data_IF_612126330799
#
_entry.id   IF_612126330799
#
_cell.length_a   1.000
_cell.length_b   1.000
_cell.length_c   1.000
_cell.angle_alpha   90.00
_cell.angle_beta   90.00
_cell.angle_gamma   90.00
#
_symmetry.space_group_name_H-M   'P 1'
#
loop_
_entity.id
_entity.type
_entity.pdbx_description
1 polymer ?
#
# COMPACT_ATOMS: atom_id res chain seq x y z
N UNK A 1 26.12 5.69 28.73
CA UNK A 1 26.05 6.73 28.28
C UNK A 1 26.81 6.64 26.33
N UNK A 2 27.84 5.31 26.73
CA UNK A 2 28.47 5.22 26.02
C UNK A 2 28.16 4.36 24.26
N UNK A 3 27.06 3.29 25.10
CA UNK A 3 26.19 2.23 24.42
C UNK A 3 26.09 2.69 23.27
N UNK A 4 25.17 3.81 22.94
CA UNK A 4 24.49 4.58 21.92
C UNK A 4 25.33 5.20 21.00
N UNK A 5 26.10 6.15 20.94
CA UNK A 5 27.56 6.16 20.12
C UNK A 5 28.10 4.87 19.03
N UNK A 6 28.23 4.03 19.82
CA UNK A 6 28.50 2.68 18.79
C UNK A 6 27.22 2.26 18.34
N UNK A 7 26.10 2.58 18.41
CA UNK A 7 24.71 1.64 17.83
C UNK A 7 24.00 3.11 16.51
N UNK A 8 24.75 4.30 17.21
CA UNK A 8 24.12 5.35 15.90
C UNK A 8 25.65 4.98 14.49
N UNK A 9 26.59 4.79 14.90
CA UNK A 9 27.72 4.41 14.23
C UNK A 9 27.75 3.05 13.19
N UNK A 10 27.23 2.41 14.02
CA UNK A 10 26.82 1.30 13.39
C UNK A 10 25.93 0.98 12.02
N UNK A 11 24.30 1.83 12.67
CA UNK A 11 23.55 2.49 11.80
C UNK A 11 24.31 2.73 10.11
N UNK A 12 25.05 4.09 10.58
CA UNK A 12 24.58 5.04 9.27
C UNK A 12 26.19 4.04 8.76
N UNK A 13 27.00 3.28 9.26
CA UNK A 13 28.28 2.64 8.19
C UNK A 13 28.15 1.30 7.95
N UNK A 14 26.92 0.67 8.56
CA UNK A 14 26.54 -0.70 8.16
C UNK A 14 25.49 -1.29 7.50
N UNK A 15 24.36 -0.73 8.11
CA UNK A 15 23.00 -1.04 7.38
C UNK A 15 22.78 0.01 6.43
N UNK A 16 22.86 -1.07 5.03
CA UNK A 16 22.70 -0.15 3.71
C UNK A 16 21.16 -0.66 2.88
N UNK A 17 20.47 0.16 2.34
CA UNK A 17 19.22 -0.39 1.56
C UNK A 17 17.87 0.39 1.95
N UNK A 18 16.91 -0.26 1.99
CA UNK A 18 15.46 0.37 2.36
C UNK A 18 15.21 -0.10 4.09
N UNK A 19 14.87 0.93 4.60
CA UNK A 19 14.65 0.43 6.06
C UNK A 19 13.89 1.58 7.28
N UNK A 20 12.88 1.17 7.57
CA UNK A 20 12.21 2.45 9.04
C UNK A 20 12.33 1.64 10.09
N UNK A 21 13.31 1.80 11.23
CA UNK A 21 13.65 1.45 12.53
C UNK A 21 12.50 2.01 13.50
N UNK A 22 12.39 1.11 14.64
CA UNK A 22 11.82 2.06 15.60
C UNK A 22 12.48 0.81 16.80
N UNK A 23 13.49 1.03 17.84
CA UNK A 23 13.98 0.94 18.89
C UNK A 23 13.77 1.27 20.18
N UNK A 24 13.53 0.52 20.89
CA UNK A 24 13.01 0.65 22.38
C UNK A 24 14.18 0.28 23.24
N UNK A 25 15.04 1.36 24.30
CA UNK A 25 15.57 0.75 25.22
C UNK A 25 14.91 1.49 26.60
N UNK A 26 15.78 0.66 27.65
CA UNK A 26 15.25 1.35 29.18
C UNK A 26 14.67 2.83 29.33
N UNK A 27 15.57 4.20 28.63
CA UNK A 27 15.41 5.63 28.58
C UNK A 27 15.29 6.08 27.06
N UNK A 28 14.99 5.65 26.13
CA UNK A 28 14.76 6.09 24.86
C UNK A 28 13.75 5.76 23.86
N UNK A 29 13.12 6.16 23.08
CA UNK A 29 12.65 5.45 21.91
C UNK A 29 13.75 6.17 20.64
N UNK A 30 14.06 5.39 19.49
CA UNK A 30 14.60 5.75 18.55
C UNK A 30 14.33 5.41 17.45
N UNK A 31 13.42 6.71 16.80
CA UNK A 31 13.27 6.28 14.89
C UNK A 31 14.44 6.39 14.10
N UNK A 32 14.78 5.63 12.82
CA UNK A 32 15.43 6.34 12.29
C UNK A 32 14.95 5.31 10.79
N UNK A 33 15.33 6.12 9.59
CA UNK A 33 14.84 6.31 8.53
C UNK A 33 16.25 6.35 7.48
N UNK A 34 15.75 5.43 6.29
CA UNK A 34 16.59 5.20 5.18
C UNK A 34 17.37 6.11 4.69
N UNK A 35 18.42 6.38 4.40
CA UNK A 35 18.66 7.70 3.67
C UNK A 35 18.23 8.30 2.31
N UNK A 36 17.64 6.85 1.73
CA UNK A 36 16.92 7.82 0.47
C UNK A 36 15.47 7.55 0.52
N UNK A 37 15.07 7.31 1.65
CA UNK A 37 13.44 7.85 2.21
C UNK A 37 12.20 6.62 1.94
N UNK A 38 12.98 5.36 1.35
CA UNK A 38 12.42 4.43 0.92
C UNK A 38 11.07 3.91 1.67
N UNK A 39 11.83 3.53 2.55
CA UNK A 39 10.15 3.40 3.68
C UNK A 39 9.89 4.59 4.35
N UNK A 40 8.65 4.41 4.44
CA UNK A 40 7.85 5.86 5.47
C UNK A 40 8.07 5.22 6.63
N UNK A 41 8.52 6.80 7.97
CA UNK A 41 8.32 6.85 9.21
C UNK A 41 7.59 8.02 9.82
N UNK A 42 6.48 8.29 10.44
CA UNK A 42 5.76 9.55 11.02
C UNK A 42 6.21 9.55 12.19
N UNK A 43 6.00 10.65 12.49
CA UNK A 43 6.24 11.36 14.06
C UNK A 43 4.66 11.76 14.52
N UNK A 44 4.27 11.54 15.52
CA UNK A 44 3.14 11.91 16.10
C UNK A 44 3.15 12.54 17.66
N UNK A 45 1.89 12.93 18.10
CA UNK A 45 1.51 13.12 19.46
C UNK A 45 0.92 12.99 20.09
N UNK A 46 0.90 12.12 21.15
CA UNK A 46 -0.70 11.71 21.97
C UNK A 46 -0.61 12.08 23.00
N UNK A 47 -1.03 13.31 23.25
CA UNK A 47 -1.43 13.78 24.82
C UNK A 47 -0.10 13.81 25.30
N UNK A 48 1.06 14.64 24.94
CA UNK A 48 2.25 14.87 25.61
C UNK A 48 3.60 14.27 24.96
N UNK A 49 2.69 12.63 24.72
CA UNK A 49 3.82 11.57 24.49
C UNK A 49 3.99 11.53 22.74
N UNK A 50 5.67 11.58 22.48
CA UNK A 50 5.58 11.61 21.30
C UNK A 50 5.58 9.59 20.62
N UNK A 51 5.32 9.75 19.07
CA UNK A 51 4.92 8.05 18.39
C UNK A 51 5.37 8.05 17.61
N UNK A 52 6.10 7.10 17.51
CA UNK A 52 6.54 6.41 16.24
C UNK A 52 5.50 5.51 15.28
N UNK A 53 5.23 5.84 14.12
CA UNK A 53 4.97 4.90 13.17
C UNK A 53 5.33 4.91 12.22
N UNK A 54 5.09 3.70 11.04
CA UNK A 54 4.66 4.16 9.90
C UNK A 54 3.99 4.60 8.65
N UNK A 55 2.95 4.83 9.18
CA UNK A 55 1.76 5.61 8.60
C UNK A 55 0.88 6.13 9.20
N UNK A 56 0.08 7.32 8.83
CA UNK A 56 -0.90 8.47 9.56
C UNK A 56 -1.79 7.86 10.06
N UNK A 57 -2.48 6.66 9.33
CA UNK A 57 -3.76 6.22 9.97
C UNK A 57 -3.52 5.01 11.15
N UNK A 58 -2.21 4.15 11.80
CA UNK A 58 -1.90 3.98 12.40
C UNK A 58 -2.05 5.01 13.78
N UNK A 59 -1.49 6.33 13.71
CA UNK A 59 -1.19 7.52 14.64
C UNK A 59 -3.41 7.98 14.79
N UNK A 60 -4.45 8.33 13.95
CA UNK A 60 -5.52 8.21 13.58
C UNK A 60 -6.39 6.88 14.80
N UNK A 61 -5.80 5.90 14.68
CA UNK A 61 -6.48 4.71 15.42
C UNK A 61 -6.14 4.65 16.62
N UNK A 62 -4.76 5.20 17.01
CA UNK A 62 -4.63 5.41 18.81
C UNK A 62 -4.79 6.98 18.99
N UNK A 63 -5.90 7.50 18.58
CA UNK A 63 -5.94 9.10 18.41
C UNK A 63 -5.13 10.35 18.91
N UNK A 64 -3.60 9.73 18.36
CA UNK A 64 -2.44 10.48 18.11
C UNK A 64 -2.49 11.91 17.11
N UNK A 65 -2.16 12.79 17.67
CA UNK A 65 -1.71 13.85 16.44
C UNK A 65 -0.71 13.72 15.52
N UNK A 66 -0.87 14.01 13.84
CA UNK A 66 0.26 13.62 13.19
C UNK A 66 0.80 14.97 13.20
N UNK A 67 2.24 14.95 13.30
CA UNK A 67 3.28 16.18 13.76
C UNK A 67 4.14 16.50 12.40
N UNK A 68 5.22 15.50 11.90
CA UNK A 68 5.72 15.69 10.29
C UNK A 68 5.86 13.97 10.29
N UNK A 69 6.70 13.95 8.72
CA UNK A 69 7.71 12.88 8.49
C UNK A 69 8.51 13.16 9.31
N UNK A 70 9.63 11.64 9.45
CA UNK A 70 10.99 11.69 9.61
C UNK A 70 11.51 12.12 8.34
N UNK A 71 12.65 12.78 8.72
CA UNK A 71 13.15 13.09 7.16
C UNK A 71 14.02 12.08 6.97
N UNK A 72 14.62 11.70 5.77
CA UNK A 72 15.38 11.23 4.99
C UNK A 72 16.63 10.72 5.28
N UNK A 73 16.98 9.80 5.83
CA UNK A 73 18.89 9.77 6.86
C UNK A 73 18.40 10.00 8.28
N UNK A 74 17.14 10.63 8.76
CA UNK A 74 17.18 11.28 10.29
C UNK A 74 16.89 10.33 11.13
N UNK A 75 17.74 10.37 11.89
CA UNK A 75 17.58 9.44 13.75
C UNK A 75 16.80 10.19 14.55
N UNK A 76 15.44 10.17 14.99
CA UNK A 76 14.67 10.77 15.87
C UNK A 76 14.97 10.10 17.12
N UNK A 77 15.25 10.61 18.22
CA UNK A 77 15.61 10.08 19.30
C UNK A 77 15.05 10.77 20.21
N UNK A 78 14.13 10.27 21.32
CA UNK A 78 12.44 10.54 22.22
C UNK A 78 13.11 10.01 23.51
N UNK A 79 13.53 10.83 24.26
CA UNK A 79 13.96 10.74 25.99
C UNK A 79 12.58 11.56 26.77
N UNK A 80 13.04 11.30 28.23
CA UNK A 80 11.97 12.39 29.22
C UNK A 80 12.28 14.07 28.67
N UNK A 81 13.48 14.47 28.06
CA UNK A 81 14.12 15.16 27.93
C UNK A 81 13.63 16.18 26.74
N UNK A 82 12.77 15.53 26.24
CA UNK A 82 12.32 15.69 24.60
C UNK A 82 12.59 15.15 23.64
N UNK A 83 12.59 15.44 22.76
CA UNK A 83 13.16 15.15 20.86
C UNK A 83 14.20 15.71 20.70
N UNK A 84 15.18 14.81 20.01
CA UNK A 84 16.57 15.44 19.55
C UNK A 84 16.68 14.98 17.53
N UNK A 85 16.89 15.21 17.19
CA UNK A 85 16.93 15.08 15.52
C UNK A 85 18.61 14.81 15.11
N UNK A 86 18.92 13.64 14.73
CA UNK A 86 20.43 13.64 14.04
C UNK A 86 20.36 13.35 12.57
N UNK A 87 21.10 14.10 11.58
CA UNK A 87 21.19 13.80 10.72
C UNK A 87 22.32 13.24 9.87
N UNK A 88 23.13 12.24 10.30
CA UNK A 88 24.46 11.63 10.06
C UNK A 88 24.54 11.26 8.57
N UNK A 89 23.75 11.35 8.01
CA UNK A 89 23.92 11.23 6.07
C UNK A 89 24.10 12.30 5.16
N UNK A 90 25.23 12.47 4.63
CA UNK A 90 25.09 13.20 3.41
C UNK A 90 24.55 13.66 2.40
N UNK A 91 23.89 15.15 2.09
CA UNK A 91 23.16 14.80 0.60
C UNK A 91 23.04 13.66 -0.11
N UNK A 92 22.18 12.83 0.48
CA UNK A 92 21.75 11.74 -0.65
C UNK A 92 20.48 12.01 -1.18
N UNK A 93 19.85 11.83 -2.50
CA UNK A 93 18.94 12.10 -3.39
C UNK A 93 17.78 11.01 -2.83
N UNK A 94 16.93 11.69 -2.99
CA UNK A 94 15.42 10.79 -2.41
C UNK A 94 15.17 9.80 -3.26
N UNK A 95 14.87 8.48 -2.89
CA UNK A 95 14.38 7.46 -3.82
C UNK A 95 13.48 6.90 -3.20
N UNK A 96 11.60 7.52 -3.31
CA UNK A 96 10.56 6.97 -2.48
C UNK A 96 9.99 5.47 -3.49
N UNK A 97 9.55 4.89 -2.39
CA UNK A 97 9.28 3.76 -2.88
C UNK A 97 7.58 4.01 -3.36
N UNK A 98 7.43 3.69 -4.75
CA UNK A 98 6.52 3.85 -5.44
C UNK A 98 4.89 3.18 -4.92
N UNK A 99 5.67 1.78 -4.21
CA UNK A 99 4.46 0.86 -3.74
C UNK A 99 3.91 1.21 -2.68
N UNK A 100 4.75 2.15 -1.96
CA UNK A 100 3.84 2.63 -0.94
C UNK A 100 2.48 3.33 -1.29
N UNK A 101 2.93 4.50 -2.15
CA UNK A 101 1.38 4.50 -2.70
C UNK A 101 1.00 3.78 -3.78
N UNK A 102 0.80 2.53 -4.02
CA UNK A 102 0.05 2.02 -5.12
C UNK A 102 -0.13 0.76 -4.16
N UNK A 103 0.42 0.15 -3.25
CA UNK A 103 -0.22 -1.04 -2.64
C UNK A 103 -0.25 -0.92 -0.98
N UNK A 104 1.56 -0.75 -0.83
CA UNK A 104 1.69 -1.09 0.81
C UNK A 104 0.79 -0.09 2.03
N UNK A 105 0.39 1.52 1.42
CA UNK A 105 0.38 2.03 2.35
C UNK A 105 -1.05 1.69 2.60
N UNK A 106 -1.93 1.75 3.87
CA UNK A 106 -3.48 1.60 4.07
C UNK A 106 -3.88 3.01 2.98
N UNK A 107 -5.14 3.14 2.68
CA UNK A 107 -5.87 3.99 1.81
C UNK A 107 -5.99 5.78 1.99
N UNK A 108 -6.45 5.24 3.65
CA UNK A 108 -6.65 6.15 4.59
C UNK A 108 -5.55 7.04 4.85
N UNK A 109 -4.51 6.43 4.88
CA UNK A 109 -2.83 7.22 4.82
C UNK A 109 -2.75 8.82 4.09
N UNK A 110 -2.08 9.08 4.64
CA UNK A 110 -1.43 10.65 4.15
C UNK A 110 0.35 10.52 3.92
N UNK A 111 0.22 10.41 2.25
CA UNK A 111 1.84 10.53 1.78
C UNK A 111 1.94 11.61 0.78
N UNK A 112 2.87 12.35 1.52
CA UNK A 112 3.25 13.55 0.61
C UNK A 112 2.09 14.76 0.33
N UNK A 113 1.13 14.88 1.28
CA UNK A 113 -0.01 15.87 1.23
C UNK A 113 -0.86 15.60 0.46
N UNK A 114 -1.81 14.10 0.39
CA UNK A 114 -2.39 13.77 0.13
C UNK A 114 -3.09 12.20 0.15
N UNK A 115 -4.00 11.60 0.67
CA UNK A 115 -4.57 10.66 0.91
C UNK A 115 -3.80 9.46 0.17
N UNK A 116 -3.66 8.51 0.26
CA UNK A 116 -3.63 6.98 -0.86
C UNK A 116 -4.25 7.13 -1.59
N UNK A 117 -5.75 6.83 -1.21
CA UNK A 117 -7.07 7.23 -1.69
C UNK A 117 -7.14 8.21 -2.67
N UNK A 118 -7.11 9.48 -2.55
CA UNK A 118 -6.86 10.59 -3.69
C UNK A 118 -6.34 10.00 -4.91
N UNK A 119 -4.63 9.58 -4.53
CA UNK A 119 -3.63 9.53 -5.22
C UNK A 119 -4.19 8.17 -5.89
N UNK A 120 -4.51 6.46 -5.68
CA UNK A 120 -4.70 5.37 -6.52
C UNK A 120 -6.30 5.85 -7.20
N UNK A 121 -7.13 6.81 -6.88
CA UNK A 121 -8.26 6.87 -7.62
C UNK A 121 -7.11 8.05 -8.85
N UNK A 122 -6.79 8.80 -8.57
CA UNK A 122 -6.09 9.87 -9.71
C UNK A 122 -5.56 8.69 -10.73
N UNK A 123 -5.07 7.46 -10.14
CA UNK A 123 -4.13 6.31 -11.20
C UNK A 123 -5.42 5.50 -12.06
N UNK A 124 -6.20 6.06 -11.30
CA UNK A 124 -7.13 4.63 -12.18
C UNK A 124 -8.22 5.99 -13.25
N UNK A 125 -8.50 7.06 -12.82
CA UNK A 125 -8.21 8.10 -13.48
C UNK A 125 -7.98 8.42 -15.27
N UNK A 126 -6.48 8.05 -14.68
CA UNK A 126 -5.48 8.67 -15.78
C UNK A 126 -5.21 7.08 -16.93
N UNK A 127 -5.58 6.13 -15.67
CA UNK A 127 -5.62 4.61 -16.96
C UNK A 127 -6.86 4.80 -17.81
N UNK A 128 -8.08 5.65 -17.71
CA UNK A 128 -9.81 5.56 -18.39
C UNK A 128 -8.93 6.99 -19.68
N UNK A 129 -8.13 7.81 -19.15
CA UNK A 129 -7.85 8.94 -20.35
C UNK A 129 -7.02 8.48 -21.29
N UNK A 130 -6.41 6.90 -20.73
CA UNK A 130 -5.04 6.15 -21.59
C UNK A 130 -5.52 5.41 -22.83
N UNK A 131 -6.92 4.16 -22.68
CA UNK A 131 -7.63 3.62 -23.23
C UNK A 131 -9.09 3.98 -23.00
N UNK A 132 -9.20 4.14 -24.56
CA UNK A 132 -10.83 3.69 -25.06
C UNK A 132 -11.24 2.07 -25.37
N UNK A 133 -11.60 1.56 -23.54
CA UNK A 133 -12.36 0.34 -23.89
C UNK A 133 -13.98 0.64 -23.92
N UNK A 134 -14.49 -0.05 -24.55
CA UNK A 134 -16.00 -0.28 -24.63
C UNK A 134 -16.06 -1.69 -23.87
N UNK A 135 -16.76 -1.32 -22.72
CA UNK A 135 -17.43 -2.29 -21.63
C UNK A 135 -18.74 -1.47 -20.45
N UNK A 136 -19.27 -2.73 -20.27
CA UNK A 136 -20.81 -2.60 -19.75
C UNK A 136 -20.47 -2.29 -17.78
N UNK A 137 -19.16 -3.00 -17.69
CA UNK A 137 -19.15 -2.61 -16.22
C UNK A 137 -17.60 -2.45 -15.82
N UNK A 138 -17.25 -1.75 -15.17
CA UNK A 138 -15.84 -1.69 -13.87
C UNK A 138 -15.82 -2.64 -12.57
N UNK A 139 -15.32 -3.44 -12.60
CA UNK A 139 -14.83 -4.24 -11.42
C UNK A 139 -13.61 -4.19 -10.92
N UNK A 140 -13.69 -3.84 -9.48
CA UNK A 140 -12.13 -3.99 -9.05
C UNK A 140 -11.86 -5.28 -8.95
N UNK A 141 -10.45 -5.44 -8.76
CA UNK A 141 -9.74 -6.64 -7.56
C UNK A 141 -9.60 -6.04 -6.80
N UNK A 142 -10.27 -6.84 -5.43
CA UNK A 142 -10.17 -6.18 -4.24
C UNK A 142 -8.92 -6.25 -3.29
N UNK A 143 -8.45 -5.60 -2.50
CA UNK A 143 -8.84 -4.74 -2.01
C UNK A 143 -8.33 -3.66 -2.74
N UNK A 144 -7.42 -3.57 -3.43
CA UNK A 144 -6.44 -3.00 -3.82
C UNK A 144 -6.62 -2.14 -4.87
N UNK A 145 -7.58 -2.57 -5.60
CA UNK A 145 -8.04 -2.24 -6.81
C UNK A 145 -9.01 -1.40 -7.21
N UNK A 146 -9.63 -1.10 -5.93
CA UNK A 146 -11.09 -0.47 -5.60
C UNK A 146 -11.43 1.04 -5.73
N UNK A 147 -10.03 1.78 -5.45
CA UNK A 147 -9.62 3.37 -5.60
C UNK A 147 -9.54 3.23 -6.73
N UNK A 148 -8.62 2.72 -7.43
CA UNK A 148 -8.45 2.94 -9.26
C UNK A 148 -9.81 2.76 -9.91
N UNK A 149 -10.26 1.58 -9.41
CA UNK A 149 -11.20 1.32 -10.71
C UNK A 149 -12.40 2.35 -9.92
N UNK A 150 -12.53 2.84 -9.29
CA UNK A 150 -13.35 4.20 -8.95
C UNK A 150 -13.17 5.37 -9.77
N UNK A 151 -11.82 5.79 -9.71
CA UNK A 151 -11.53 7.15 -10.36
C UNK A 151 -11.91 6.57 -12.02
N UNK A 152 -11.53 4.88 -12.58
CA UNK A 152 -11.56 4.38 -13.71
C UNK A 152 -12.91 4.60 -14.21
N UNK A 153 -14.25 4.49 -13.33
CA UNK A 153 -15.46 4.20 -13.18
C UNK A 153 -15.80 5.86 -13.53
N UNK A 154 -15.61 6.68 -13.21
CA UNK A 154 -15.81 8.16 -12.77
C UNK A 154 -15.32 8.93 -14.77
N UNK A 155 -14.48 8.74 -14.58
CA UNK A 155 -13.73 9.25 -16.13
C UNK A 155 -14.21 8.64 -17.37
N UNK A 156 -14.35 7.54 -17.66
CA UNK A 156 -15.27 6.35 -18.58
C UNK A 156 -16.42 6.74 -18.35
N UNK A 157 -17.22 6.93 -17.80
CA UNK A 157 -18.85 6.67 -17.27
C UNK A 157 -19.18 5.47 -17.07
N UNK A 158 -17.99 4.10 -16.90
CA UNK A 158 -18.64 3.32 -17.30
C UNK A 158 -19.04 3.05 -15.68
N UNK A 159 -20.30 1.78 -15.25
CA UNK A 159 -20.75 1.74 -14.20
C UNK A 159 -19.80 1.09 -13.65
N UNK A 160 -19.51 1.34 -11.89
CA UNK A 160 -18.98 0.80 -11.16
C UNK A 160 -19.83 -0.74 -10.51
N UNK A 161 -19.30 -1.80 -10.00
CA UNK A 161 -19.99 -3.02 -9.68
C UNK A 161 -18.97 -3.60 -8.32
N UNK A 162 -19.25 -4.30 -7.48
CA UNK A 162 -18.63 -5.45 -6.82
C UNK A 162 -18.96 -6.58 -7.33
N UNK A 163 -18.37 -6.78 -8.73
CA UNK A 163 -18.22 -7.76 -9.49
C UNK A 163 -17.74 -9.05 -8.65
N UNK A 164 -16.31 -8.94 -8.10
CA UNK A 164 -15.50 -9.72 -7.18
C UNK A 164 -15.62 -9.23 -5.51
N UNK A 165 -15.41 -10.44 -4.77
CA UNK A 165 -15.82 -10.45 -3.33
C UNK A 165 -14.84 -10.79 -2.97
N UNK A 166 -14.16 -10.12 -1.98
CA UNK A 166 -13.11 -10.99 -1.23
C UNK A 166 -13.90 -11.42 0.50
N UNK A 167 -13.27 -13.19 0.71
CA UNK A 167 -13.74 -13.33 1.73
C UNK A 167 -13.48 -12.88 2.95
N UNK A 168 -14.28 -12.49 4.02
CA UNK A 168 -13.55 -12.10 4.99
C UNK A 168 -12.85 -12.97 6.19
N UNK A 169 -13.45 -14.27 5.65
CA UNK A 169 -13.07 -15.56 6.74
C UNK A 169 -11.51 -16.71 6.30
N UNK A 170 -10.93 -15.84 5.04
CA UNK A 170 -10.05 -16.38 4.54
C UNK A 170 -8.71 -15.49 4.94
N UNK A 171 -7.65 -16.30 5.83
CA UNK A 171 -6.20 -15.22 6.00
C UNK A 171 -5.49 -15.35 4.86
N UNK A 172 -4.15 -14.91 5.19
CA UNK A 172 -3.02 -14.96 3.96
C UNK A 172 -3.12 -16.78 3.72
N UNK A 173 -3.06 -17.11 2.66
CA UNK A 173 -3.34 -18.17 2.08
C UNK A 173 -1.35 -18.75 1.34
N UNK A 174 -0.43 -17.62 1.59
CA UNK A 174 0.87 -17.90 1.25
C UNK A 174 1.62 -18.92 2.07
N UNK A 175 1.11 -19.48 3.41
CA UNK A 175 1.79 -20.33 4.64
C UNK A 175 1.06 -21.70 4.63
N UNK A 176 0.69 -22.24 3.34
CA UNK A 176 -0.22 -23.53 2.90
C UNK A 176 1.18 -24.04 1.68
N UNK A 177 1.29 -25.60 2.72
CA UNK A 177 2.37 -26.36 1.79
C UNK A 177 2.10 -27.03 0.61
N UNK A 178 0.93 -27.40 0.61
CA UNK A 178 0.33 -28.44 -0.92
C UNK A 178 -0.33 -26.94 -2.11
N UNK A 179 0.39 -27.55 -3.24
CA UNK A 179 -0.22 -26.43 -4.79
C UNK A 179 -1.95 -26.34 -4.54
N UNK A 180 -2.43 -28.03 -4.47
CA UNK A 180 -3.59 -27.51 -4.32
C UNK A 180 -4.58 -27.41 -3.50
N UNK A 181 -3.88 -26.87 -2.54
CA UNK A 181 -4.64 -26.12 -0.77
C UNK A 181 -4.60 -24.75 -1.43
N UNK A 182 -3.30 -24.18 -1.88
CA UNK A 182 -3.15 -22.76 -2.44
C UNK A 182 -4.10 -22.49 -3.80
N UNK A 183 -4.16 -23.48 -4.73
CA UNK A 183 -5.31 -23.37 -5.88
C UNK A 183 -6.42 -23.49 -5.16
N UNK A 184 -6.75 -24.16 -4.16
CA UNK A 184 -8.22 -23.65 -3.36
C UNK A 184 -8.59 -22.25 -2.85
N UNK A 185 -7.23 -22.06 -1.72
CA UNK A 185 -7.10 -21.30 -1.30
C UNK A 185 -7.52 -19.62 -2.08
N UNK A 186 -7.62 -19.40 -3.30
CA UNK A 186 -7.56 -18.54 -4.49
C UNK A 186 -9.10 -18.39 -4.49
N UNK A 187 -10.00 -20.02 -4.64
CA UNK A 187 -11.07 -19.60 -4.83
C UNK A 187 -11.94 -19.57 -3.51
N UNK A 188 -11.08 -19.56 -2.37
CA UNK A 188 -11.94 -19.63 -0.59
C UNK A 188 -12.01 -17.76 -0.59
N UNK A 189 -10.97 -17.22 -1.22
CA UNK A 189 -10.76 -15.84 -1.06
C UNK A 189 -11.33 -15.11 -1.90
N UNK A 190 -11.85 -15.39 -3.09
CA UNK A 190 -12.44 -14.38 -4.21
C UNK A 190 -13.75 -14.98 -4.74
N UNK A 191 -15.00 -14.46 -4.39
CA UNK A 191 -16.34 -15.00 -4.55
C UNK A 191 -16.42 -13.65 -6.25
N UNK A 192 -17.11 -14.62 -6.85
CA UNK A 192 -17.61 -13.63 -8.20
C UNK A 192 -19.09 -13.57 -8.24
N UNK A 193 -19.52 -12.18 -8.25
CA UNK A 193 -21.06 -12.36 -8.16
C UNK A 193 -21.27 -12.25 -9.70
N UNK A 194 -22.44 -12.95 -9.66
CA UNK A 194 -22.86 -13.60 -11.14
C UNK A 194 -23.63 -11.99 -11.87
N UNK A 195 -24.40 -11.89 -10.69
CA UNK A 195 -25.94 -10.92 -11.24
C UNK A 195 -24.88 -9.78 -12.46
N UNK A 196 -23.71 -9.22 -11.55
CA UNK A 196 -22.92 -7.65 -11.50
C UNK A 196 -22.04 -8.40 -13.19
N UNK A 197 -21.69 -9.54 -13.41
CA UNK A 197 -20.84 -10.08 -14.66
C UNK A 197 -21.56 -10.89 -15.86
N UNK A 198 -22.63 -11.68 -15.45
CA UNK A 198 -23.34 -12.66 -16.82
C UNK A 198 -23.36 -11.85 -17.67
N UNK A 199 -23.66 -12.33 -18.41
CA UNK A 199 -23.40 -11.32 -20.10
C UNK A 199 -22.95 -10.01 -20.30
N UNK A 200 -22.15 -9.81 -19.23
CA UNK A 200 -21.19 -8.19 -19.95
C UNK A 200 -19.91 -8.06 -20.54
N UNK A 201 -19.84 -7.16 -20.97
CA UNK A 201 -18.04 -7.15 -21.34
C UNK A 201 -17.63 -6.52 -19.63
N UNK A 202 -16.59 -7.13 -18.94
CA UNK A 202 -16.05 -6.69 -18.26
C UNK A 202 -14.33 -6.25 -18.04
N UNK A 203 -14.75 -5.00 -17.51
CA UNK A 203 -13.14 -4.18 -17.25
C UNK A 203 -12.69 -5.15 -15.84
N UNK A 204 -11.57 -5.45 -15.53
CA UNK A 204 -10.75 -5.40 -14.16
C UNK A 204 -10.55 -4.93 -14.14
N UNK A 205 -9.92 -4.04 -12.73
CA UNK A 205 -8.93 -3.02 -12.39
C UNK A 205 -8.34 -3.50 -11.41
N UNK A 206 -7.31 -3.76 -11.23
CA UNK A 206 -5.87 -3.99 -10.08
C UNK A 206 -5.14 -2.91 -9.87
N UNK A 207 -4.55 -3.11 -8.43
CA UNK A 207 -3.18 -1.99 -8.89
C UNK A 207 -1.68 -2.60 -9.61
N UNK A 208 -1.64 -3.56 -9.53
CA UNK A 208 -0.45 -3.79 -10.19
C UNK A 208 -0.36 -5.54 -10.17
N UNK A 209 0.70 -5.95 -11.28
CA UNK A 209 1.13 -7.73 -11.66
C UNK A 209 2.47 -7.61 -11.67
N UNK A 210 2.65 -8.71 -10.49
CA UNK A 210 4.00 -9.25 -10.30
C UNK A 210 4.19 -10.22 -11.21
N UNK A 211 3.36 -11.60 -10.68
CA UNK A 211 3.41 -12.23 -11.78
C UNK A 211 2.30 -13.54 -12.39
N UNK A 212 1.35 -12.76 -12.82
CA UNK A 212 0.43 -12.76 -13.33
C UNK A 212 -0.84 -13.88 -12.98
N UNK A 213 -0.03 -14.82 -12.09
CA UNK A 213 -0.50 -15.92 -11.53
C UNK A 213 -2.09 -15.81 -10.78
N UNK A 214 -2.21 -14.67 -10.03
CA UNK A 214 -3.22 -14.33 -9.85
C UNK A 214 -4.66 -13.89 -10.69
N UNK A 215 -4.08 -12.60 -11.45
CA UNK A 215 -5.03 -12.10 -12.76
C UNK A 215 -5.68 -13.20 -13.82
N UNK A 216 -4.56 -14.21 -14.10
CA UNK A 216 -4.66 -14.92 -14.79
C UNK A 216 -5.92 -16.22 -14.15
N UNK A 217 -6.01 -16.39 -12.75
CA UNK A 217 -7.14 -17.09 -12.55
C UNK A 217 -8.59 -16.25 -12.06
N UNK A 218 -8.33 -14.92 -12.05
CA UNK A 218 -9.44 -14.06 -11.61
C UNK A 218 -10.35 -13.58 -12.83
N UNK A 219 -9.22 -13.36 -14.40
CA UNK A 219 -10.14 -13.48 -15.69
C UNK A 219 -10.53 -14.92 -15.48
N UNK A 220 -10.01 -16.06 -15.16
CA UNK A 220 -10.60 -17.34 -15.52
C UNK A 220 -12.19 -17.43 -14.76
N UNK A 221 -11.99 -17.05 -13.55
CA UNK A 221 -13.41 -17.06 -12.57
C UNK A 221 -15.01 -16.25 -13.39
N UNK A 222 -13.77 -15.42 -13.47
CA UNK A 222 -15.29 -14.37 -14.04
C UNK A 222 -15.37 -14.28 -15.51
N UNK A 223 -14.66 -15.39 -16.16
CA UNK A 223 -15.37 -16.09 -18.14
C UNK A 223 -16.04 -17.11 -17.61
N UNK A 224 -15.62 -17.78 -16.33
CA UNK A 224 -16.88 -19.04 -15.73
C UNK A 224 -18.14 -18.82 -14.64
N UNK A 225 -17.81 -16.97 -14.66
CA UNK A 225 -18.94 -16.48 -14.10
C UNK A 225 -19.80 -16.63 -15.21
N UNK A 226 -19.88 -16.26 -16.83
CA UNK A 226 -20.33 -15.85 -17.91
C UNK A 226 -20.15 -14.27 -18.28
N UNK A 227 -18.88 -14.02 -18.28
CA UNK A 227 -19.01 -12.83 -18.76
C UNK A 227 -18.16 -12.94 -20.48
N UNK A 228 -19.05 -11.56 -21.02
CA UNK A 228 -18.84 -11.97 -22.43
C UNK A 228 -17.42 -11.78 -22.82
N UNK A 229 -17.05 -10.94 -22.14
CA UNK A 229 -15.51 -10.49 -23.16
C UNK A 229 -14.88 -9.67 -21.53
N UNK A 230 -13.79 -9.66 -21.15
CA UNK A 230 -12.90 -9.49 -19.74
C UNK A 230 -11.70 -9.18 -20.51
N UNK A 231 -11.59 -7.49 -19.94
CA UNK A 231 -10.04 -6.95 -20.04
C UNK A 231 -9.63 -6.82 -18.55
N UNK A 232 -8.58 -5.86 -18.59
CA UNK A 232 -7.52 -6.05 -17.56
C UNK A 232 -6.74 -4.80 -17.67
N UNK A 233 -6.86 -4.05 -16.77
CA UNK A 233 -6.62 -2.44 -16.32
C UNK A 233 -5.31 -2.51 -15.31
N UNK A 234 -4.73 -2.38 -15.27
CA UNK A 234 -3.32 -2.57 -14.21
C UNK A 234 -3.27 -0.62 -14.14
N UNK A 235 -3.54 -0.22 -13.10
CA UNK A 235 -3.44 1.50 -12.50
C UNK A 235 -1.89 1.81 -12.06
N UNK A 236 -0.82 0.95 -11.66
CA UNK A 236 0.46 1.06 -11.54
C UNK A 236 1.04 1.06 -13.25
N UNK A 237 1.70 1.91 -13.30
CA UNK A 237 2.83 2.36 -14.23
C UNK A 237 3.86 0.84 -14.59
N UNK A 238 4.33 0.75 -15.63
CA UNK A 238 5.73 -0.78 -15.99
C UNK A 238 6.72 -0.34 -15.20
N UNK A 239 6.98 -1.02 -14.53
CA UNK A 239 8.73 -0.56 -13.48
C UNK A 239 9.85 -1.54 -14.36
#
# INVERSE_FOLDING_TARGET
VDSLVGSEMCIRDRIKGAYSLVILTNKKLIGVRDPFGIRPLVLGDKNGSPVLASETCALDMIGAKYIRDVENGEIVIITEKGIESIKPFKNIPERPCIFERIYFASPDSIVGNKTVYTYRKSLGFELANENNISADVVVPIPDSGVSAALGFSQKSSIPFELGIIRSHYVGRTFIEPSQTIRQFGVKLKHSVNRSCIEDKRVILIDDSIVRGTTASKIVKMVYEAGAKEVHLGISCPPI
#
